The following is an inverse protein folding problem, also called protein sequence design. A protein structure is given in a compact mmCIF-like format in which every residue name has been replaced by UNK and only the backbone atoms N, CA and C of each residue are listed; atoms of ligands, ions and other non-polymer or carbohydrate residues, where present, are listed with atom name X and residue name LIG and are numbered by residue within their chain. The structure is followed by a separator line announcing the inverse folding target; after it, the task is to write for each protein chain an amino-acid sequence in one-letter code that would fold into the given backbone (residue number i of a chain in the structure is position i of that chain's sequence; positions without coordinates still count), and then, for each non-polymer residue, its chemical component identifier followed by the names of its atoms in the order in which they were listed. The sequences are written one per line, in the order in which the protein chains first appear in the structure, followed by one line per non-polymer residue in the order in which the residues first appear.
data_IF_071355977710
#
_entry.id   IF_071355977710
#
_cell.length_a   1.000
_cell.length_b   1.000
_cell.length_c   1.000
_cell.angle_alpha   90.00
_cell.angle_beta   90.00
_cell.angle_gamma   90.00
#
_symmetry.space_group_name_H-M   'P 1'
#
loop_
_entity.id
_entity.type
_entity.pdbx_description
1 polymer ?
#
# COMPACT_ATOMS: atom_id res chain seq x y z
N UNK A 1 16.23 -31.21 1.52
CA UNK A 1 15.07 -30.32 1.98
C UNK A 1 15.21 -29.55 3.17
N UNK A 2 14.54 -28.64 3.25
CA UNK A 2 14.09 -27.54 4.34
C UNK A 2 13.14 -28.07 5.29
N UNK A 3 13.53 -27.91 6.59
CA UNK A 3 12.59 -28.42 7.24
C UNK A 3 12.65 -26.78 8.73
N UNK A 4 11.59 -26.36 8.91
CA UNK A 4 11.51 -25.29 9.66
C UNK A 4 10.78 -25.38 10.76
N UNK A 5 11.01 -25.61 12.64
CA UNK A 5 10.64 -25.36 13.69
C UNK A 5 10.11 -24.41 14.39
N UNK A 6 8.89 -23.94 14.54
CA UNK A 6 8.86 -22.46 15.47
C UNK A 6 8.58 -22.89 16.82
N UNK A 7 9.52 -22.25 17.56
CA UNK A 7 9.30 -22.52 19.16
C UNK A 7 8.72 -21.39 19.93
N UNK A 8 8.09 -21.75 20.67
CA UNK A 8 7.59 -20.79 21.81
C UNK A 8 7.89 -21.07 23.06
N UNK A 9 8.74 -20.15 23.72
CA UNK A 9 8.73 -20.00 25.06
C UNK A 9 7.81 -20.17 25.80
N UNK A 10 7.58 -21.12 27.31
CA UNK A 10 6.80 -20.24 28.11
C UNK A 10 6.95 -19.45 29.17
N UNK A 11 6.10 -18.97 30.34
CA UNK A 11 6.42 -17.60 31.33
C UNK A 11 7.87 -17.61 31.47
N UNK A 12 7.29 -19.44 32.32
CA UNK A 12 8.38 -19.84 33.80
C UNK A 12 9.67 -20.07 32.36
N UNK A 13 11.11 -19.26 33.23
CA UNK A 13 12.39 -19.81 32.45
C UNK A 13 12.72 -20.82 33.10
N UNK A 14 13.85 -20.88 32.21
CA UNK A 14 14.41 -22.35 31.92
C UNK A 14 15.27 -22.58 30.46
N UNK A 15 15.84 -24.82 30.46
CA UNK A 15 16.48 -24.64 29.39
C UNK A 15 15.51 -25.06 28.25
N UNK A 16 15.87 -25.05 27.16
CA UNK A 16 14.90 -25.19 26.13
C UNK A 16 16.11 -26.17 25.57
N UNK A 17 15.81 -27.44 25.01
CA UNK A 17 16.54 -28.55 24.23
C UNK A 17 16.27 -28.66 22.66
N UNK A 18 16.54 -28.91 21.69
CA UNK A 18 16.15 -28.95 20.33
C UNK A 18 17.05 -30.47 20.06
N UNK A 19 16.07 -30.87 19.44
CA UNK A 19 17.21 -32.37 19.22
C UNK A 19 16.44 -32.39 17.73
N UNK A 20 17.27 -32.60 16.51
CA UNK A 20 17.07 -33.03 15.28
C UNK A 20 17.30 -34.59 14.60
N UNK A 21 16.74 -35.33 14.25
CA UNK A 21 17.00 -36.43 13.94
C UNK A 21 16.24 -37.15 12.78
N UNK A 22 16.95 -37.60 11.48
CA UNK A 22 16.27 -37.94 10.58
C UNK A 22 16.97 -39.70 10.24
N UNK A 23 16.51 -40.73 9.75
CA UNK A 23 16.96 -41.96 9.19
C UNK A 23 18.01 -41.77 8.67
N UNK A 24 19.32 -42.34 8.69
CA UNK A 24 20.53 -42.36 8.05
C UNK A 24 21.52 -40.77 8.34
N UNK A 25 20.88 -40.04 8.83
CA UNK A 25 21.95 -39.31 9.43
C UNK A 25 21.87 -38.77 11.06
N UNK A 26 23.28 -37.88 11.03
CA UNK A 26 23.78 -37.55 12.10
C UNK A 26 22.67 -36.78 13.29
N UNK A 27 22.18 -37.29 14.30
CA UNK A 27 21.61 -36.54 14.94
C UNK A 27 22.05 -35.18 15.52
N UNK A 28 21.63 -34.12 15.63
CA UNK A 28 21.99 -32.55 16.33
C UNK A 28 21.29 -31.87 17.29
N UNK A 29 21.40 -31.50 18.12
CA UNK A 29 20.99 -30.96 19.25
C UNK A 29 22.00 -29.07 19.39
N UNK A 30 20.74 -28.48 19.98
CA UNK A 30 20.89 -27.26 20.00
C UNK A 30 20.37 -27.47 21.17
N UNK A 31 20.85 -26.33 22.08
CA UNK A 31 20.49 -25.84 23.53
C UNK A 31 20.57 -24.57 24.08
N UNK A 32 19.68 -23.69 24.46
CA UNK A 32 19.44 -22.15 25.00
C UNK A 32 19.19 -22.58 26.10
N UNK A 33 19.02 -20.66 26.94
CA UNK A 33 18.20 -20.95 28.31
C UNK A 33 17.15 -19.37 27.70
N UNK A 34 15.85 -19.83 28.52
CA UNK A 34 15.20 -18.30 28.22
C UNK A 34 15.55 -18.08 29.47
N UNK A 35 15.27 -16.27 29.35
CA UNK A 35 15.19 -15.41 31.18
C UNK A 35 14.05 -15.26 31.56
N UNK A 36 13.94 -14.88 32.99
CA UNK A 36 12.73 -13.99 33.22
C UNK A 36 12.71 -13.06 33.36
N UNK A 37 11.30 -12.77 32.60
CA UNK A 37 11.10 -11.31 31.94
C UNK A 37 9.73 -10.75 32.62
N UNK A 38 9.97 -9.75 33.08
CA UNK A 38 8.40 -8.84 33.73
C UNK A 38 7.74 -8.65 33.15
N UNK A 39 6.53 -9.35 33.71
CA UNK A 39 5.12 -9.33 32.67
C UNK A 39 3.89 -8.76 33.15
N UNK A 40 3.41 -7.73 33.39
CA UNK A 40 2.16 -7.35 33.70
C UNK A 40 1.02 -7.00 32.70
N UNK A 41 -0.16 -7.71 33.08
CA UNK A 41 -1.17 -8.06 32.88
C UNK A 41 -1.08 -8.92 31.10
N UNK A 42 0.06 -9.50 31.43
CA UNK A 42 0.30 -10.53 29.37
C UNK A 42 1.01 -9.75 29.22
N UNK A 43 1.75 -8.34 29.55
CA UNK A 43 2.09 -7.59 28.61
C UNK A 43 3.72 -7.29 29.09
N UNK A 44 5.10 -7.49 28.28
CA UNK A 44 6.10 -7.24 28.97
C UNK A 44 6.52 -6.13 27.63
N UNK A 45 7.28 -5.00 28.55
CA UNK A 45 7.94 -4.21 27.86
C UNK A 45 9.24 -4.68 27.78
N UNK A 46 9.38 -5.55 27.65
CA UNK A 46 10.60 -6.38 26.98
C UNK A 46 10.93 -6.52 25.42
N UNK A 47 11.46 -5.88 25.03
CA UNK A 47 11.95 -6.34 23.28
C UNK A 47 13.49 -7.16 23.28
N UNK A 48 13.85 -8.15 23.27
CA UNK A 48 14.58 -8.90 22.80
C UNK A 48 15.45 -8.53 21.45
N UNK A 49 15.83 -7.04 21.57
CA UNK A 49 16.42 -6.35 20.36
C UNK A 49 17.86 -6.54 20.03
N UNK A 50 18.79 -5.65 20.41
CA UNK A 50 19.96 -5.70 19.41
C UNK A 50 21.16 -7.16 20.22
N UNK A 51 20.85 -7.73 20.78
CA UNK A 51 21.94 -8.76 21.13
C UNK A 51 21.50 -9.71 20.51
N UNK A 52 20.96 -10.08 19.63
CA UNK A 52 20.58 -11.18 18.71
C UNK A 52 21.26 -10.89 17.55
N UNK A 53 22.54 -11.98 17.31
CA UNK A 53 23.05 -12.12 16.50
C UNK A 53 22.33 -12.16 15.09
N UNK A 54 22.05 -12.02 14.17
CA UNK A 54 21.26 -12.56 12.93
C UNK A 54 22.09 -13.68 12.41
N UNK A 55 21.62 -15.01 12.57
CA UNK A 55 22.38 -15.84 12.45
C UNK A 55 22.08 -16.19 10.78
N UNK A 56 22.15 -15.73 10.23
CA UNK A 56 21.96 -15.50 8.47
C UNK A 56 23.11 -15.30 7.68
N UNK A 57 24.10 -16.03 8.07
CA UNK A 57 25.15 -16.21 7.31
C UNK A 57 24.90 -16.27 5.51
N UNK A 58 24.38 -15.32 5.09
CA UNK A 58 24.24 -15.43 3.37
C UNK A 58 24.73 -14.25 2.69
N UNK A 59 25.55 -14.00 3.54
CA UNK A 59 26.76 -12.95 2.44
C UNK A 59 25.81 -11.59 2.66
N UNK A 60 26.87 -10.54 2.34
CA UNK A 60 25.83 -9.56 2.06
C UNK A 60 24.93 -9.31 1.19
N UNK A 61 23.92 -8.62 2.00
CA UNK A 61 22.52 -8.25 1.12
C UNK A 61 22.51 -6.97 -0.43
N UNK A 62 22.33 -8.17 -1.23
CA UNK A 62 22.89 -7.51 -2.76
C UNK A 62 22.26 -5.76 -2.39
N UNK A 63 22.92 -5.15 -2.83
CA UNK A 63 22.81 -3.70 -2.85
C UNK A 63 21.25 -3.45 -3.92
N UNK A 64 20.11 -3.35 -3.06
CA UNK A 64 18.82 -3.14 -4.00
C UNK A 64 18.88 -1.52 -4.56
N UNK A 65 18.70 -1.20 -5.58
CA UNK A 65 18.63 0.11 -6.14
C UNK A 65 17.45 0.63 -5.23
N UNK A 66 18.20 1.67 -4.74
CA UNK A 66 16.94 2.66 -4.05
C UNK A 66 16.02 3.21 -4.80
N UNK A 67 14.83 3.18 -4.22
CA UNK A 67 13.51 3.69 -5.06
C UNK A 67 13.60 5.00 -5.31
N UNK A 68 13.76 5.45 -5.91
CA UNK A 68 13.52 7.42 -6.60
C UNK A 68 12.54 7.26 -7.06
N UNK A 69 11.64 7.95 -5.85
CA UNK A 69 10.58 8.84 -7.18
C UNK A 69 10.58 10.00 -7.58
N UNK A 70 10.72 9.71 -8.97
CA UNK A 70 10.26 10.85 -9.72
C UNK A 70 9.14 11.34 -10.06
N UNK A 71 8.20 11.34 -9.65
CA UNK A 71 7.08 11.72 -10.02
C UNK A 71 6.73 12.84 -8.88
N UNK A 72 6.42 14.26 -9.46
CA UNK A 72 5.77 14.99 -8.27
C UNK A 72 4.21 14.95 -8.78
N UNK A 73 3.69 15.10 -7.73
CA UNK A 73 2.54 15.48 -6.89
C UNK A 73 1.93 16.63 -7.57
N UNK A 74 0.82 16.74 -7.98
CA UNK A 74 0.43 18.49 -8.68
C UNK A 74 -1.48 18.32 -7.61
N UNK A 75 -1.22 19.58 -6.41
CA UNK A 75 -2.59 19.26 -5.54
C UNK A 75 -3.71 19.85 -6.20
N UNK A 76 -4.97 19.16 -5.92
CA UNK A 76 -5.93 20.08 -6.83
C UNK A 76 -6.44 21.26 -5.74
N UNK A 77 -6.71 21.70 -6.00
CA UNK A 77 -7.24 23.45 -5.14
C UNK A 77 -8.30 23.14 -5.10
N UNK A 78 -9.69 23.18 -6.78
CA UNK A 78 -11.16 23.00 -6.11
C UNK A 78 -11.74 22.05 -7.38
N UNK A 79 -13.20 21.93 -7.27
CA UNK A 79 -13.56 20.94 -8.13
C UNK A 79 -14.84 21.85 -8.98
N UNK A 80 -15.62 21.51 -9.82
CA UNK A 80 -16.46 21.87 -10.66
C UNK A 80 -17.58 21.16 -10.65
N UNK A 81 -18.42 20.53 -10.29
CA UNK A 81 -19.37 19.42 -10.63
C UNK A 81 -20.61 19.86 -11.70
N UNK A 82 -20.69 19.02 -12.33
CA UNK A 82 -22.17 18.86 -12.96
C UNK A 82 -23.70 18.18 -12.17
N UNK A 83 -22.93 17.35 -11.26
CA UNK A 83 -24.26 17.50 -10.39
C UNK A 83 -23.82 17.60 -8.97
N UNK A 84 -23.90 17.35 -7.83
CA UNK A 84 -23.63 17.30 -6.27
C UNK A 84 -22.51 18.24 -5.97
N UNK A 85 -22.54 19.56 -6.72
CA UNK A 85 -21.68 19.95 -6.14
C UNK A 85 -21.24 19.92 -4.92
N UNK A 86 -21.87 20.21 -4.00
CA UNK A 86 -21.28 20.80 -2.03
C UNK A 86 -20.66 19.56 -2.44
N UNK A 87 -20.81 18.53 -2.68
CA UNK A 87 -20.27 17.00 -2.45
C UNK A 87 -18.84 17.08 -3.99
N UNK A 88 -18.85 17.44 -4.37
CA UNK A 88 -17.32 17.44 -5.43
C UNK A 88 -16.16 17.91 -4.51
N UNK A 89 -16.07 18.21 -3.03
CA UNK A 89 -14.36 18.22 -2.43
C UNK A 89 -14.32 17.00 -2.13
N UNK A 90 -15.25 15.65 -1.55
CA UNK A 90 -15.14 14.83 -1.61
C UNK A 90 -14.16 13.55 -2.52
N UNK A 91 -14.21 13.89 -3.99
CA UNK A 91 -13.49 13.15 -4.89
C UNK A 91 -11.61 14.01 -4.68
N UNK A 92 -11.27 14.68 -3.99
CA UNK A 92 -9.97 14.94 -3.33
C UNK A 92 -9.88 15.21 -1.94
N UNK A 93 -10.19 14.90 -1.14
CA UNK A 93 -10.26 14.95 0.13
C UNK A 93 -9.23 14.21 0.69
N UNK A 94 -9.08 13.30 0.39
CA UNK A 94 -8.13 12.53 1.05
C UNK A 94 -8.58 11.46 1.72
N UNK A 95 -9.95 11.69 1.81
CA UNK A 95 -10.81 10.53 2.53
C UNK A 95 -11.05 9.18 2.00
N UNK A 96 -10.87 8.04 2.07
CA UNK A 96 -11.18 7.08 1.24
C UNK A 96 -12.30 6.67 1.63
N UNK A 97 -12.96 7.07 2.74
CA UNK A 97 -14.96 6.88 2.99
C UNK A 97 -15.78 7.84 2.62
N UNK A 98 -15.47 8.88 1.99
CA UNK A 98 -16.08 9.91 0.95
C UNK A 98 -16.10 9.43 -0.24
N UNK A 99 -17.20 9.94 -1.44
CA UNK A 99 -16.97 9.63 -2.14
C UNK A 99 -17.69 11.04 -2.80
N UNK A 100 -17.60 11.15 -4.09
CA UNK A 100 -18.23 12.15 -4.66
C UNK A 100 -19.20 10.87 -5.75
N UNK A 101 -20.80 11.72 -6.05
CA UNK A 101 -20.96 10.74 -7.27
C UNK A 101 -22.32 11.50 -7.98
N UNK A 102 -21.97 11.36 -9.30
CA UNK A 102 -23.24 12.19 -10.36
C UNK A 102 -24.72 11.89 -9.60
N UNK A 103 -25.74 12.43 -10.70
CA UNK A 103 -27.18 12.25 -10.17
C UNK A 103 -27.50 10.81 -11.61
N UNK A 104 -27.03 10.48 -11.97
CA UNK A 104 -27.11 9.24 -12.76
C UNK A 104 -27.48 9.63 -14.11
N UNK A 105 -27.52 11.17 -14.62
CA UNK A 105 -27.43 11.57 -15.64
C UNK A 105 -26.44 11.89 -17.07
N UNK A 106 -26.32 11.28 -17.65
CA UNK A 106 -25.17 11.05 -18.64
C UNK A 106 -24.42 12.75 -18.84
N UNK A 107 -25.48 13.37 -19.07
CA UNK A 107 -25.25 15.68 -19.29
C UNK A 107 -24.69 15.89 -17.98
N UNK A 108 -25.05 15.52 -16.78
CA UNK A 108 -24.60 16.17 -15.91
C UNK A 108 -23.38 15.05 -15.20
N UNK A 109 -22.88 14.09 -15.55
CA UNK A 109 -21.94 13.27 -15.26
C UNK A 109 -20.35 13.38 -15.54
N UNK A 110 -20.44 14.30 -15.03
CA UNK A 110 -18.86 15.12 -15.30
C UNK A 110 -18.36 16.05 -14.36
N UNK A 111 -16.92 15.94 -13.74
CA UNK A 111 -15.90 16.94 -12.66
C UNK A 111 -14.85 17.82 -13.28
N UNK A 112 -14.92 18.84 -13.44
CA UNK A 112 -13.53 19.70 -14.00
C UNK A 112 -12.92 19.75 -12.43
N UNK A 113 -11.56 19.57 -12.56
CA UNK A 113 -10.43 19.99 -11.34
C UNK A 113 -9.23 21.60 -11.37
N UNK A 114 -9.59 22.43 -10.80
CA UNK A 114 -8.10 23.57 -10.88
C UNK A 114 -7.27 22.80 -10.04
N UNK A 115 -6.11 22.64 -10.62
CA UNK A 115 -4.78 22.63 -10.01
C UNK A 115 -4.08 23.35 -9.57
N UNK A 116 -3.58 23.10 -8.60
CA UNK A 116 -2.19 24.59 -7.82
C UNK A 116 -1.53 25.31 -8.79
N UNK A 117 -1.44 25.01 -9.77
CA UNK A 117 -0.08 25.07 -10.93
C UNK A 117 -0.16 24.94 -12.06
N UNK A 118 0.00 25.22 -12.99
CA UNK A 118 -0.01 24.68 -14.65
C UNK A 118 0.87 23.71 -14.27
N UNK A 119 0.79 22.10 -15.05
CA UNK A 119 1.78 21.28 -14.78
C UNK A 119 1.35 20.44 -15.80
N UNK A 120 2.33 19.87 -16.35
CA UNK A 120 2.18 18.47 -17.79
C UNK A 120 1.92 17.73 -16.34
N UNK A 121 0.55 16.54 -17.00
CA UNK A 121 0.71 15.93 -16.43
C UNK A 121 0.70 14.84 -17.04
N UNK A 122 1.79 13.18 -16.61
CA UNK A 122 2.20 12.02 -17.04
C UNK A 122 0.97 11.14 -16.66
N UNK A 123 0.73 11.22 -15.69
CA UNK A 123 -0.27 10.19 -14.42
C UNK A 123 -1.78 11.11 -14.01
N UNK A 124 -2.51 10.27 -13.72
CA UNK A 124 -3.73 10.35 -13.37
C UNK A 124 -4.15 9.21 -12.35
N UNK A 125 -4.33 9.22 -10.83
CA UNK A 125 -4.04 7.90 -10.21
C UNK A 125 -5.86 8.13 -9.29
N UNK A 126 -6.95 7.56 -9.40
CA UNK A 126 -8.40 7.46 -9.02
C UNK A 126 -8.50 6.41 -8.42
N UNK A 127 -9.10 6.02 -7.20
CA UNK A 127 -10.07 5.36 -6.90
C UNK A 127 -11.22 5.71 -7.18
N UNK A 128 -12.06 4.88 -7.97
CA UNK A 128 -13.71 4.65 -8.34
C UNK A 128 -14.73 3.99 -7.21
N UNK A 129 -16.01 4.79 -7.12
CA UNK A 129 -16.93 3.28 -6.14
C UNK A 129 -16.77 2.16 -6.88
N UNK A 130 -17.10 1.29 -6.30
CA UNK A 130 -17.15 0.01 -6.70
C UNK A 130 -16.86 -0.58 -7.50
N UNK A 131 -15.05 -0.17 -7.27
CA UNK A 131 -14.03 -0.40 -8.10
C UNK A 131 -13.62 -1.91 -8.05
N UNK A 132 -13.81 -2.75 -7.59
CA UNK A 132 -13.84 -3.92 -7.65
C UNK A 132 -14.79 -5.27 -8.89
N UNK A 133 -15.92 -4.54 -8.50
CA UNK A 133 -17.34 -4.84 -9.55
C UNK A 133 -17.31 -3.81 -10.88
N UNK A 134 -16.89 -3.03 -10.60
CA UNK A 134 -17.43 -1.75 -11.83
C UNK A 134 -16.30 -1.32 -12.89
N UNK A 135 -16.70 -1.27 -14.46
CA UNK A 135 -15.90 0.01 -14.57
C UNK A 135 -16.41 1.21 -15.47
N UNK A 136 -15.98 2.04 -15.86
CA UNK A 136 -16.64 3.05 -16.09
C UNK A 136 -15.94 3.63 -17.35
N UNK A 137 -16.77 3.96 -18.14
CA UNK A 137 -16.24 4.82 -19.55
C UNK A 137 -15.62 6.09 -19.58
N UNK A 138 -14.41 6.51 -19.81
CA UNK A 138 -14.25 7.53 -19.45
C UNK A 138 -13.88 8.34 -20.02
N UNK A 139 -13.75 10.00 -20.45
CA UNK A 139 -13.15 10.95 -20.90
C UNK A 139 -12.50 11.95 -20.42
N UNK A 140 -11.18 12.15 -20.43
CA UNK A 140 -10.32 13.01 -19.68
C UNK A 140 -9.91 14.26 -20.75
N UNK A 141 -9.96 15.01 -20.00
CA UNK A 141 -9.70 16.20 -20.64
C UNK A 141 -8.59 17.49 -19.87
N UNK A 142 -8.23 18.34 -21.03
CA UNK A 142 -6.40 19.20 -20.24
C UNK A 142 -7.32 20.29 -21.12
N UNK A 143 -7.99 21.27 -20.47
CA UNK A 143 -8.61 22.13 -21.18
C UNK A 143 -9.72 21.55 -22.16
N UNK A 144 -9.38 22.14 -23.39
CA UNK A 144 -10.41 20.94 -24.67
C UNK A 144 -9.64 19.96 -25.15
N UNK A 145 -8.45 19.73 -24.60
CA UNK A 145 -7.62 18.40 -25.20
C UNK A 145 -8.03 17.27 -24.66
N UNK A 146 -8.89 15.98 -25.36
CA UNK A 146 -8.71 15.07 -25.10
C UNK A 146 -7.55 14.12 -24.25
N UNK A 147 -7.35 13.86 -23.56
CA UNK A 147 -6.00 13.45 -22.85
C UNK A 147 -5.79 11.75 -23.17
N UNK A 148 -7.05 11.71 -22.91
CA UNK A 148 -7.63 10.16 -22.29
C UNK A 148 -8.90 9.77 -23.03
N UNK A 149 -9.53 8.45 -23.59
CA UNK A 149 -10.28 8.02 -23.33
C UNK A 149 -10.38 6.46 -23.56
N UNK A 150 -11.37 5.85 -22.39
CA UNK A 150 -11.20 4.44 -22.41
C UNK A 150 -12.35 3.93 -21.64
N UNK A 151 -12.56 2.57 -20.86
CA UNK A 151 -12.65 2.05 -19.82
C UNK A 151 -11.81 1.69 -18.80
N UNK A 152 -12.38 1.72 -17.71
CA UNK A 152 -11.26 1.62 -16.59
C UNK A 152 -11.21 -0.13 -16.56
N UNK A 153 -10.40 -0.36 -15.66
CA UNK A 153 -9.90 -1.76 -15.33
C UNK A 153 -10.77 -1.85 -13.89
N UNK A 154 -10.73 -3.04 -13.42
CA UNK A 154 -11.28 -3.42 -12.36
C UNK A 154 -10.10 -3.47 -11.53
N UNK A 155 -10.01 -3.18 -10.10
CA UNK A 155 -8.68 -2.89 -9.36
C UNK A 155 -9.01 -3.41 -8.15
N UNK A 156 -8.17 -3.26 -7.37
CA UNK A 156 -8.13 -3.97 -5.85
C UNK A 156 -8.07 -2.45 -5.14
N UNK A 157 -8.39 -1.29 -5.84
CA UNK A 157 -7.92 0.22 -5.10
C UNK A 157 -7.89 0.84 -6.07
N UNK A 158 -6.89 1.71 -5.99
CA UNK A 158 -6.30 2.61 -7.36
C UNK A 158 -6.29 2.64 -8.30
N UNK A 159 -6.37 3.06 -9.39
CA UNK A 159 -6.08 2.70 -10.97
C UNK A 159 -5.13 3.34 -11.32
N UNK A 160 -4.62 3.81 -11.60
CA UNK A 160 -3.21 4.86 -12.76
C UNK A 160 -3.66 4.68 -13.83
N UNK A 161 -3.93 5.94 -14.51
CA UNK A 161 -3.97 6.12 -16.17
C UNK A 161 -2.92 7.03 -16.57
N UNK A 162 -2.03 6.38 -17.65
CA UNK A 162 -0.67 6.93 -18.03
C UNK A 162 -1.47 8.24 -19.31
N UNK A 163 -1.76 9.24 -19.08
CA UNK A 163 -1.90 10.30 -20.31
C UNK A 163 -0.76 11.60 -20.55
N UNK A 164 -0.59 12.41 -21.41
CA UNK A 164 0.33 12.73 -21.90
C UNK A 164 -0.72 14.37 -21.99
N UNK A 165 -0.16 15.20 -21.48
CA UNK A 165 -1.00 16.95 -21.41
C UNK A 165 0.61 17.57 -21.45
N UNK A 166 -0.10 18.91 -22.75
CA UNK A 166 0.73 19.67 -22.55
C UNK A 166 1.15 20.61 -21.22
N UNK A 167 2.08 21.20 -21.16
CA UNK A 167 1.77 22.28 -19.80
C UNK A 167 1.05 23.27 -19.96
N UNK A 168 -0.13 23.82 -19.81
CA UNK A 168 -1.19 24.61 -19.79
C UNK A 168 -1.14 25.30 -17.93
#
# INVERSE_FOLDING_TARGET
GINRALIRSFTTPGTVRITAKADGLQSAEISFSSAPVEVKNGLSNYIPGDELEGRLTRGETPLTPSYKDTKVDVNILSAVAGANQDEAIKSFDDNELSEWKNDGRLNSAWITYSLERAARVDEICMKLTGWRLRSYPLEIYAGDELIWRGETEKSLGYIHLNVRSEER
#
